data_IF_861000466068
#
_entry.id   IF_861000466068
#
_cell.length_a   1.000
_cell.length_b   1.000
_cell.length_c   1.000
_cell.angle_alpha   90.00
_cell.angle_beta   90.00
_cell.angle_gamma   90.00
#
_symmetry.space_group_name_H-M   'P 1'
#
loop_
_entity.id
_entity.type
_entity.pdbx_description
1 polymer ?
#
# COMPACT_ATOMS: atom_id res chain seq x y z
N UNK A 1 14.59 6.16 -0.72
CA UNK A 1 14.12 6.47 -2.04
C UNK A 1 12.60 6.97 -1.44
N UNK A 2 12.22 7.91 -1.21
CA UNK A 2 10.64 8.77 -1.13
C UNK A 2 9.68 9.09 -2.21
N UNK A 3 8.61 8.08 -1.99
CA UNK A 3 7.32 8.41 -3.16
C UNK A 3 6.28 9.20 -2.40
N UNK A 4 6.28 9.78 -1.40
CA UNK A 4 5.60 10.20 -0.65
C UNK A 4 5.28 11.91 -1.34
N UNK A 5 3.84 12.31 -1.92
CA UNK A 5 3.79 13.27 -2.32
C UNK A 5 4.13 13.23 -4.04
N UNK A 6 4.96 12.16 -4.55
CA UNK A 6 4.72 11.95 -5.80
C UNK A 6 3.78 12.30 -6.93
N UNK A 7 2.60 11.60 -6.12
CA UNK A 7 1.58 11.57 -7.16
C UNK A 7 0.14 12.28 -6.82
N UNK A 8 0.61 13.23 -5.76
CA UNK A 8 -0.39 13.93 -5.01
C UNK A 8 -1.82 13.55 -3.83
N UNK A 9 -2.21 14.10 -3.16
CA UNK A 9 -3.30 13.80 -2.67
C UNK A 9 -4.86 13.54 -3.24
N UNK A 10 -5.50 12.90 -2.74
CA UNK A 10 -6.93 12.32 -2.70
C UNK A 10 -7.73 12.69 -1.74
N UNK A 11 -9.21 13.77 -1.71
CA UNK A 11 -9.91 13.52 -0.51
C UNK A 11 -11.15 13.01 -1.28
N UNK A 12 -11.73 12.40 -0.31
CA UNK A 12 -13.13 12.01 -0.22
C UNK A 12 -13.66 11.31 0.97
N UNK A 13 -14.41 10.40 0.81
CA UNK A 13 -15.44 9.72 1.73
C UNK A 13 -15.19 7.98 2.57
N UNK A 14 -15.14 8.15 3.31
CA UNK A 14 -14.84 6.59 3.81
C UNK A 14 -15.41 6.31 5.04
N UNK A 15 -15.09 5.12 5.52
CA UNK A 15 -15.71 4.72 6.73
C UNK A 15 -14.73 4.14 8.40
N UNK A 16 -15.43 4.71 9.32
CA UNK A 16 -14.74 3.79 10.59
C UNK A 16 -15.21 2.89 11.56
N UNK A 17 -14.97 1.61 10.86
CA UNK A 17 -15.44 0.70 11.54
C UNK A 17 -14.66 0.25 12.59
N UNK A 18 -14.01 0.74 12.68
CA UNK A 18 -13.16 0.25 14.05
C UNK A 18 -13.11 1.28 14.98
N UNK A 19 -14.13 2.40 15.19
CA UNK A 19 -13.97 3.60 16.60
C UNK A 19 -13.51 4.76 15.51
N UNK A 20 -13.78 5.81 16.29
CA UNK A 20 -13.26 7.05 15.77
C UNK A 20 -12.19 7.84 16.13
N UNK A 21 -11.36 6.65 17.48
CA UNK A 21 -10.36 7.60 18.42
C UNK A 21 -9.20 8.19 17.43
N UNK A 22 -8.55 8.62 17.48
CA UNK A 22 -6.91 8.93 16.97
C UNK A 22 -6.10 7.50 16.78
N UNK A 23 -6.38 6.88 17.86
CA UNK A 23 -5.34 5.58 17.43
C UNK A 23 -6.05 4.34 16.31
N UNK A 24 -7.46 5.19 16.17
CA UNK A 24 -7.96 3.88 15.18
C UNK A 24 -7.63 3.94 13.80
N UNK A 25 -7.62 3.10 12.87
CA UNK A 25 -7.72 3.39 11.49
C UNK A 25 -8.86 3.83 11.00
N UNK A 26 -9.09 4.37 9.65
CA UNK A 26 -10.68 4.29 8.81
C UNK A 26 -10.34 3.34 7.38
N UNK A 27 -11.23 3.10 6.37
CA UNK A 27 -11.21 2.49 5.51
C UNK A 27 -11.93 3.60 4.44
N UNK A 28 -10.84 3.51 3.07
CA UNK A 28 -11.32 4.54 2.27
C UNK A 28 -12.08 3.51 1.63
N UNK A 29 -13.56 4.28 1.37
CA UNK A 29 -14.65 3.44 0.57
C UNK A 29 -14.07 2.80 -1.13
N UNK A 30 -12.85 1.57 -1.18
CA UNK A 30 -12.58 1.80 -2.29
C UNK A 30 -13.47 0.53 -2.59
N UNK A 31 -14.01 0.86 -4.09
CA UNK A 31 -14.92 -0.10 -4.82
C UNK A 31 -16.31 -0.49 -3.83
N UNK A 32 -16.67 0.78 -3.56
CA UNK A 32 -17.90 0.76 -2.01
C UNK A 32 -17.56 -0.11 -1.06
N UNK A 33 -16.75 -0.57 -0.75
CA UNK A 33 -16.64 -1.96 0.49
C UNK A 33 -16.99 -1.06 1.48
N UNK A 34 -17.31 -0.13 1.82
CA UNK A 34 -17.80 0.58 3.35
C UNK A 34 -19.33 0.43 3.07
N UNK A 35 -20.25 0.06 1.77
CA UNK A 35 -21.05 -0.05 1.40
C UNK A 35 -21.62 -1.58 1.70
N UNK A 36 -20.98 -2.35 1.22
CA UNK A 36 -21.11 -3.47 0.89
C UNK A 36 -20.86 -4.62 2.31
N UNK A 37 -19.46 -3.89 2.82
CA UNK A 37 -18.90 -4.34 4.16
C UNK A 37 -18.94 -4.02 5.16
N UNK A 38 -19.57 -2.63 5.74
CA UNK A 38 -19.37 -1.97 6.57
C UNK A 38 -20.49 -0.99 6.72
N UNK A 39 -22.04 -1.64 6.08
CA UNK A 39 -23.07 -0.21 6.20
C UNK A 39 -23.54 0.20 6.87
N UNK A 40 -23.09 -0.06 8.35
CA UNK A 40 -23.52 -0.06 9.77
C UNK A 40 -22.41 1.21 10.13
N UNK A 41 -21.66 1.62 9.88
CA UNK A 41 -19.98 2.46 9.84
C UNK A 41 -20.16 3.57 9.70
N UNK A 42 -20.14 4.44 10.82
CA UNK A 42 -19.86 5.64 10.08
C UNK A 42 -18.77 6.23 8.99
N UNK A 43 -19.89 7.50 8.10
CA UNK A 43 -18.85 8.13 7.42
C UNK A 43 -17.67 8.74 7.69
N UNK A 44 -16.53 8.98 7.14
CA UNK A 44 -16.02 9.73 7.77
C UNK A 44 -15.15 10.63 6.48
N UNK A 45 -14.64 11.36 6.47
CA UNK A 45 -13.50 12.53 5.26
C UNK A 45 -12.50 11.51 5.59
N UNK A 46 -11.82 11.44 4.69
CA UNK A 46 -10.55 10.62 3.85
C UNK A 46 -9.59 11.92 3.37
N UNK A 47 -8.33 11.65 3.40
CA UNK A 47 -7.20 12.53 2.38
C UNK A 47 -6.37 12.14 2.44
N UNK A 48 -5.39 10.88 1.67
CA UNK A 48 -4.42 9.87 1.29
C UNK A 48 -3.76 10.32 0.02
N UNK A 49 -2.61 9.99 0.31
CA UNK A 49 -1.39 9.89 -0.66
C UNK A 49 -1.67 9.09 -1.88
N UNK A 50 -1.96 9.44 -3.01
CA UNK A 50 -1.80 8.57 -4.60
C UNK A 50 -0.88 7.57 -4.57
N UNK A 51 0.13 7.89 -4.33
CA UNK A 51 1.24 6.98 -4.83
C UNK A 51 1.22 6.02 -3.26
N UNK A 52 0.76 5.65 -2.62
CA UNK A 52 0.66 4.55 -1.81
C UNK A 52 -0.47 3.32 -2.56
N UNK A 53 -1.46 3.97 -3.36
CA UNK A 53 -2.73 3.45 -4.63
C UNK A 53 -2.03 1.78 -5.18
N UNK A 54 -1.14 2.47 -5.92
CA UNK A 54 -0.69 1.04 -6.28
C UNK A 54 1.37 1.09 -6.57
N UNK A 55 1.37 -0.21 -5.96
CA UNK A 55 3.10 -0.57 -5.81
C UNK A 55 3.78 -0.67 -7.68
N UNK A 56 4.57 0.00 -7.21
CA UNK A 56 5.94 -0.06 -8.07
C UNK A 56 5.82 -1.59 -9.14
N UNK A 57 5.39 -1.76 -10.04
CA UNK A 57 5.91 -3.26 -10.97
C UNK A 57 7.25 -3.86 -10.74
N UNK A 58 7.51 -4.70 -10.42
CA UNK A 58 8.65 -5.84 -10.48
C UNK A 58 8.71 -6.97 -11.66
N UNK A 59 9.16 -6.63 -12.30
CA UNK A 59 9.31 -7.47 -13.49
C UNK A 59 10.38 -9.16 -13.48
N UNK A 60 10.48 -9.95 -14.27
CA UNK A 60 11.22 -11.04 -13.87
C UNK A 60 12.69 -10.96 -13.73
N UNK A 61 13.44 -11.90 -13.37
CA UNK A 61 14.47 -11.75 -13.18
C UNK A 61 15.36 -10.39 -12.81
N UNK A 62 15.11 -10.03 -11.82
CA UNK A 62 15.10 -8.62 -10.75
C UNK A 62 15.98 -9.44 -9.86
N UNK A 63 16.80 -8.71 -9.11
CA UNK A 63 17.72 -8.76 -7.70
C UNK A 63 17.72 -7.50 -7.07
N UNK A 64 16.55 -7.06 -6.10
CA UNK A 64 16.73 -5.84 -5.03
C UNK A 64 17.20 -5.79 -3.92
N UNK A 65 18.85 -5.36 -4.20
CA UNK A 65 19.38 -5.99 -2.50
C UNK A 65 19.57 -4.46 -1.70
N UNK A 66 19.30 -4.26 -0.53
CA UNK A 66 19.56 -2.92 -0.26
C UNK A 66 21.32 -3.17 0.69
N UNK A 67 22.09 -1.43 0.51
CA UNK A 67 23.25 -1.95 1.24
C UNK A 67 22.78 -1.22 2.96
N UNK A 68 23.44 -2.19 3.42
CA UNK A 68 23.45 -1.82 5.29
C UNK A 68 21.76 -1.87 5.49
N UNK A 69 21.84 -0.51 6.14
CA UNK A 69 20.45 0.11 6.68
C UNK A 69 19.97 1.19 5.65
N UNK A 70 20.41 1.46 4.47
CA UNK A 70 19.83 2.24 4.01
C UNK A 70 18.78 2.61 3.02
N UNK A 71 18.73 0.91 2.95
CA UNK A 71 17.83 0.83 1.48
C UNK A 71 16.61 0.69 1.97
N UNK A 72 15.70 1.99 1.75
CA UNK A 72 14.32 2.22 2.72
C UNK A 72 13.73 2.58 1.08
N UNK A 73 12.32 2.49 0.69
CA UNK A 73 11.40 2.05 0.03
C UNK A 73 10.43 2.96 1.07
N UNK A 74 9.78 4.65 1.06
CA UNK A 74 8.72 5.20 1.59
C UNK A 74 7.66 5.24 0.74
N UNK A 75 6.10 5.64 1.39
CA UNK A 75 5.20 6.01 0.42
C UNK A 75 4.71 5.20 -0.77
N UNK A 76 5.13 3.79 -1.07
CA UNK A 76 4.98 3.32 -2.08
C UNK A 76 5.56 2.00 -1.91
N UNK A 77 4.26 1.08 -2.31
CA UNK A 77 5.14 -0.68 -1.94
C UNK A 77 5.67 -1.31 -2.92
N UNK A 78 5.33 -2.36 -3.08
CA UNK A 78 6.57 -3.25 -4.98
C UNK A 78 5.13 -4.58 -4.93
N UNK A 79 4.86 -4.62 -6.22
CA UNK A 79 4.59 -5.34 -6.61
C UNK A 79 4.69 -5.96 -7.95
N UNK A 80 4.70 -7.71 -7.89
CA UNK A 80 5.15 -8.56 -8.45
C UNK A 80 3.55 -9.06 -9.52
N UNK A 81 3.32 -9.35 -10.31
CA UNK A 81 2.17 -9.77 -10.86
C UNK A 81 2.45 -10.45 -12.19
N UNK A 82 1.39 -10.81 -12.69
CA UNK A 82 1.47 -10.99 -14.48
C UNK A 82 2.23 -12.09 -14.93
N UNK A 83 2.21 -13.19 -14.15
CA UNK A 83 3.63 -14.17 -14.21
C UNK A 83 4.55 -13.80 -13.76
N UNK A 84 5.45 -13.10 -13.57
CA UNK A 84 6.24 -12.58 -13.15
C UNK A 84 7.21 -13.32 -12.26
N UNK A 85 8.27 -13.90 -12.33
CA UNK A 85 9.12 -14.55 -11.94
C UNK A 85 10.63 -14.38 -11.86
N UNK A 86 11.20 -15.44 -11.05
CA UNK A 86 13.08 -15.26 -10.44
C UNK A 86 13.13 -13.69 -9.81
N UNK A 87 12.59 -13.66 -8.48
CA UNK A 87 12.90 -12.47 -8.27
C UNK A 87 13.41 -12.48 -6.73
N UNK A 88 14.15 -11.72 -6.66
CA UNK A 88 14.61 -11.59 -5.12
C UNK A 88 14.74 -10.20 -4.64
N UNK A 89 13.88 -9.91 -3.48
CA UNK A 89 13.87 -8.50 -2.65
C UNK A 89 14.45 -8.69 -1.29
N UNK A 90 15.79 -8.45 -1.02
CA UNK A 90 16.70 -8.84 0.36
C UNK A 90 17.24 -6.99 0.84
N UNK A 91 16.79 -7.18 2.21
CA UNK A 91 17.24 -6.37 2.99
C UNK A 91 17.30 -4.53 2.39
N UNK A 92 16.02 -4.31 2.25
CA UNK A 92 15.22 -3.30 2.34
C UNK A 92 14.14 -2.79 3.20
N UNK A 93 13.61 -1.89 3.83
CA UNK A 93 12.66 -1.68 4.29
C UNK A 93 11.61 -1.05 3.48
N UNK A 94 10.06 -1.45 3.21
CA UNK A 94 9.01 -0.89 2.58
C UNK A 94 8.50 -0.32 3.50
N UNK A 95 7.95 1.69 4.01
CA UNK A 95 7.27 1.56 4.87
C UNK A 95 6.38 3.01 4.67
N UNK A 96 5.61 3.44 5.49
CA UNK A 96 4.97 4.79 5.41
C UNK A 96 3.95 4.69 4.17
N UNK A 97 3.16 4.13 4.20
CA UNK A 97 2.32 4.13 3.10
C UNK A 97 0.94 4.06 3.98
N UNK A 98 0.66 5.14 3.67
CA UNK A 98 -0.80 5.61 4.10
C UNK A 98 -1.54 5.06 5.62
N UNK A 99 -0.71 5.09 6.26
CA UNK A 99 -0.59 3.80 7.87
C UNK A 99 -2.07 4.54 8.58
N UNK A 100 -3.14 5.51 8.33
CA UNK A 100 -4.14 5.77 8.91
C UNK A 100 -5.42 5.11 8.21
N UNK A 101 -5.37 5.07 6.96
CA UNK A 101 -5.81 4.08 6.25
C UNK A 101 -5.79 2.70 5.52
N UNK A 102 -6.81 1.94 5.90
CA UNK A 102 -6.99 0.61 5.07
C UNK A 102 -7.59 0.99 3.54
N UNK A 103 -7.16 0.23 2.89
CA UNK A 103 -7.19 0.87 1.53
C UNK A 103 -6.21 1.71 0.78
N UNK A 104 -5.31 2.01 1.69
CA UNK A 104 -4.29 3.46 1.43
C UNK A 104 -3.11 2.94 0.66
N UNK A 105 -3.19 1.13 0.93
CA UNK A 105 -1.97 0.93 0.02
C UNK A 105 -0.96 0.09 0.21
N UNK A 106 -0.66 -1.29 -0.02
CA UNK A 106 -0.19 -2.77 0.20
C UNK A 106 1.61 -2.77 0.23
N UNK A 107 2.00 -3.12 1.66
CA UNK A 107 3.91 -2.72 1.28
C UNK A 107 4.49 -3.45 0.23
N UNK A 108 3.94 -4.86 0.22
CA UNK A 108 4.46 -6.20 -1.27
C UNK A 108 2.99 -6.69 -1.28
N UNK A 109 2.86 -6.83 -2.92
CA UNK A 109 1.73 -7.45 -3.44
C UNK A 109 2.36 -8.36 -4.20
N UNK A 110 1.89 -10.10 -4.33
CA UNK A 110 2.49 -10.58 -4.93
C UNK A 110 1.27 -11.27 -5.51
N UNK A 111 0.93 -11.04 -6.94
CA UNK A 111 -0.27 -12.32 -7.09
C UNK A 111 -0.04 -12.70 -8.81
N UNK A 112 -0.21 -13.86 -9.43
CA UNK A 112 0.22 -14.54 -10.01
C UNK A 112 1.98 -14.42 -10.43
N UNK A 113 2.81 -15.19 -9.33
CA UNK A 113 3.91 -15.11 -9.67
C UNK A 113 4.91 -16.55 -9.21
N UNK A 114 6.13 -16.67 -9.57
CA UNK A 114 6.69 -17.87 -9.43
C UNK A 114 8.35 -17.26 -8.92
N UNK A 115 8.72 -18.41 -8.25
CA UNK A 115 10.36 -18.04 -7.61
C UNK A 115 10.68 -16.92 -7.20
N UNK A 116 9.84 -16.51 -6.32
CA UNK A 116 10.43 -14.75 -5.47
C UNK A 116 10.58 -15.20 -4.21
N UNK A 117 11.71 -14.81 -3.56
CA UNK A 117 12.35 -14.79 -2.68
C UNK A 117 12.33 -13.19 -1.61
N UNK A 118 11.80 -13.10 -0.72
CA UNK A 118 11.72 -12.14 0.32
C UNK A 118 12.45 -12.44 1.75
#
# INVERSE_FOLDING_TARGET
FDFTGTEGTTDGTGCAPWGTDSGCQVAINQNDWCTNYQPDAPTVDVSYDNAGQLGITVNSDKTLLGEGSKGVIKGKGLRIVSGAKNIIIQNIAVTDINPQYVWGGDGITINDADQVWI
#
